data_IF_460267172379
#
_entry.id   IF_460267172379
#
_cell.length_a   1.000
_cell.length_b   1.000
_cell.length_c   1.000
_cell.angle_alpha   90.00
_cell.angle_beta   90.00
_cell.angle_gamma   90.00
#
_symmetry.space_group_name_H-M   'P 1'
#
loop_
_entity.id
_entity.type
_entity.pdbx_description
1 polymer ?
#
# COMPACT_ATOMS: atom_id res chain seq x y z
N UNK A 1 12.78 31.51 1.48
CA UNK A 1 11.38 32.49 0.81
C UNK A 1 9.96 31.69 1.60
N UNK A 2 9.30 32.56 1.35
CA UNK A 2 8.05 32.49 1.58
C UNK A 2 7.06 31.92 0.58
N UNK A 3 7.00 30.33 0.46
CA UNK A 3 6.04 30.25 -0.04
C UNK A 3 4.04 31.00 0.20
N UNK A 4 4.01 32.41 -0.95
CA UNK A 4 2.64 32.86 -1.33
C UNK A 4 2.21 31.71 -1.47
N UNK A 5 0.23 31.34 -0.29
CA UNK A 5 -0.51 30.96 -0.19
C UNK A 5 -1.32 30.93 -1.57
N UNK A 6 -1.45 30.52 -2.74
CA UNK A 6 -2.36 30.67 -3.73
C UNK A 6 -4.19 30.72 -3.85
N UNK A 7 -4.47 32.00 -3.67
CA UNK A 7 -5.68 31.30 -3.44
C UNK A 7 -6.89 31.36 -4.68
N UNK A 8 -7.70 30.50 -4.73
CA UNK A 8 -8.46 30.83 -6.40
C UNK A 8 -10.19 30.31 -5.97
N UNK A 9 -10.67 31.17 -7.17
CA UNK A 9 -11.85 31.13 -6.48
C UNK A 9 -12.64 29.67 -6.83
N UNK A 10 -13.71 29.65 -6.20
CA UNK A 10 -14.57 28.41 -6.42
C UNK A 10 -15.15 28.03 -7.60
N UNK A 11 -15.20 28.78 -8.17
CA UNK A 11 -15.72 29.01 -9.84
C UNK A 11 -14.52 28.76 -10.55
N UNK A 12 -13.39 28.63 -9.96
CA UNK A 12 -12.84 28.14 -11.34
C UNK A 12 -12.49 26.59 -11.11
N UNK A 13 -12.47 25.88 -9.89
CA UNK A 13 -12.10 24.99 -9.62
C UNK A 13 -13.38 23.66 -9.68
N UNK A 14 -13.06 22.20 -10.15
CA UNK A 14 -14.10 21.45 -10.32
C UNK A 14 -13.50 19.62 -9.34
N UNK A 15 -14.08 20.10 -8.20
CA UNK A 15 -14.19 18.59 -7.33
C UNK A 15 -14.38 17.65 -8.70
N UNK A 16 -13.55 16.72 -8.36
CA UNK A 16 -13.45 15.83 -9.25
C UNK A 16 -13.84 14.63 -9.04
N UNK A 17 -13.83 14.45 -7.44
CA UNK A 17 -14.14 13.35 -6.60
C UNK A 17 -13.92 13.80 -4.84
N UNK A 18 -14.67 12.81 -3.97
CA UNK A 18 -14.96 12.94 -2.78
C UNK A 18 -14.26 11.74 -2.06
N UNK A 19 -13.24 11.83 -1.19
CA UNK A 19 -13.41 10.95 0.19
C UNK A 19 -14.49 10.75 0.91
N UNK A 20 -15.10 9.72 1.55
CA UNK A 20 -16.30 10.01 2.41
C UNK A 20 -15.54 8.89 3.62
N UNK A 21 -15.65 9.08 4.61
CA UNK A 21 -15.48 8.34 6.29
C UNK A 21 -16.36 8.07 6.62
N UNK A 22 -16.56 6.81 7.06
CA UNK A 22 -17.92 6.43 8.44
C UNK A 22 -17.84 7.98 9.34
N UNK A 23 -19.09 8.06 9.61
CA UNK A 23 -19.26 9.46 10.49
C UNK A 23 -19.43 10.44 9.19
N UNK A 24 -19.26 11.03 8.36
CA UNK A 24 -19.53 11.98 7.56
C UNK A 24 -20.49 12.54 7.27
N UNK A 25 -20.86 13.75 7.69
CA UNK A 25 -22.56 14.86 7.07
C UNK A 25 -22.10 14.66 5.85
N UNK A 26 -23.42 14.59 5.06
CA UNK A 26 -23.76 14.67 3.57
C UNK A 26 -25.14 14.99 3.93
N UNK A 27 -25.58 15.57 2.32
CA UNK A 27 -26.74 15.91 1.65
C UNK A 27 -26.80 15.61 0.44
N UNK A 28 -27.87 15.58 -0.16
CA UNK A 28 -28.52 15.41 -1.60
C UNK A 28 -27.57 16.17 -2.12
N UNK A 29 -26.53 16.06 -4.02
CA UNK A 29 -25.85 16.56 -4.70
C UNK A 29 -27.22 17.78 -5.15
N UNK A 30 -28.25 17.27 -5.77
CA UNK A 30 -29.19 18.04 -6.22
C UNK A 30 -29.80 19.11 -5.29
N UNK A 31 -30.13 18.41 -4.04
CA UNK A 31 -30.73 19.65 -2.92
C UNK A 31 -29.31 19.97 -1.40
N UNK A 32 -28.58 20.04 -1.77
CA UNK A 32 -27.64 20.42 -0.78
C UNK A 32 -28.00 20.82 0.41
N UNK A 33 -29.49 22.10 0.30
CA UNK A 33 -29.94 22.43 1.63
C UNK A 33 -31.28 21.58 2.42
N UNK A 34 -31.41 20.17 1.58
CA UNK A 34 -32.32 19.56 2.17
C UNK A 34 -32.42 18.65 3.16
N UNK A 35 -32.60 17.43 2.90
CA UNK A 35 -32.46 16.95 3.75
C UNK A 35 -31.03 16.46 4.28
N UNK A 36 -30.42 16.63 5.60
CA UNK A 36 -29.31 15.97 6.25
C UNK A 36 -29.29 14.48 6.65
N UNK A 37 -27.87 13.92 6.04
CA UNK A 37 -27.52 12.21 6.93
C UNK A 37 -26.07 12.16 7.18
N UNK A 38 -25.69 10.76 7.64
CA UNK A 38 -25.01 10.58 8.08
C UNK A 38 -23.92 9.11 7.64
N UNK A 39 -22.68 9.13 7.27
CA UNK A 39 -22.30 7.93 6.59
C UNK A 39 -22.30 6.30 7.64
N UNK A 40 -22.33 5.94 7.14
CA UNK A 40 -22.93 4.52 8.22
C UNK A 40 -22.28 3.68 7.77
N UNK A 41 -22.06 3.47 6.29
CA UNK A 41 -20.99 2.48 5.54
C UNK A 41 -19.99 3.11 4.02
N UNK A 42 -19.59 2.35 4.30
CA UNK A 42 -18.42 2.66 3.00
C UNK A 42 -18.34 1.13 2.22
N UNK A 43 -18.71 0.85 0.78
CA UNK A 43 -18.36 0.08 0.16
C UNK A 43 -17.58 0.80 -0.85
N UNK A 44 -16.06 0.59 -1.27
CA UNK A 44 -14.92 1.12 -1.73
C UNK A 44 -14.68 0.20 -3.23
N UNK A 45 -14.57 0.24 -4.30
CA UNK A 45 -14.09 -0.55 -5.52
C UNK A 45 -12.40 0.33 -5.62
N UNK A 46 -11.90 -0.63 -6.31
CA UNK A 46 -10.39 0.07 -6.77
C UNK A 46 -10.14 -0.92 -8.27
N UNK A 47 -9.66 0.03 -9.09
CA UNK A 47 -8.77 -0.61 -10.33
C UNK A 47 -7.49 -0.89 -9.81
N UNK A 48 -7.06 -1.87 -10.11
CA UNK A 48 -5.70 -2.63 -10.22
C UNK A 48 -4.99 -3.53 -11.18
N UNK A 49 -3.68 -2.30 -11.40
CA UNK A 49 -2.94 -2.82 -12.66
C UNK A 49 -2.02 -3.83 -12.10
N UNK A 50 -2.23 -4.66 -13.12
CA UNK A 50 -1.76 -6.14 -12.93
C UNK A 50 0.10 -5.91 -13.90
N UNK A 51 1.05 -6.59 -13.12
CA UNK A 51 2.53 -6.54 -13.56
C UNK A 51 2.48 -6.95 -15.19
N UNK A 52 1.92 -7.45 -16.10
CA UNK A 52 1.64 -7.36 -17.80
C UNK A 52 1.34 -5.72 -17.93
N UNK A 53 0.73 -4.74 -17.37
CA UNK A 53 -0.01 -3.73 -17.54
C UNK A 53 -1.58 -3.65 -18.03
N UNK A 54 -1.88 -4.38 -17.64
CA UNK A 54 -3.49 -4.81 -17.57
C UNK A 54 -4.28 -4.10 -16.38
N UNK A 55 -5.14 -3.41 -16.66
CA UNK A 55 -6.50 -2.83 -15.43
C UNK A 55 -7.69 -3.62 -15.30
N UNK A 56 -7.53 -4.04 -14.32
CA UNK A 56 -8.78 -4.44 -13.46
C UNK A 56 -9.46 -3.79 -12.76
N UNK A 57 -10.45 -3.36 -13.13
CA UNK A 57 -11.30 -2.44 -12.78
C UNK A 57 -12.48 -2.91 -12.05
N UNK A 58 -13.30 -2.04 -11.09
CA UNK A 58 -13.88 -2.44 -9.72
C UNK A 58 -14.04 -3.19 -9.37
N UNK A 59 -12.95 -3.96 -8.47
CA UNK A 59 -12.51 -4.73 -7.47
C UNK A 59 -13.03 -4.36 -6.25
N UNK A 60 -13.62 -4.99 -5.50
CA UNK A 60 -13.73 -4.57 -4.35
C UNK A 60 -13.10 -4.94 -3.17
N UNK A 61 -12.61 -3.75 -2.28
CA UNK A 61 -11.65 -3.38 -1.18
C UNK A 61 -11.68 -4.55 0.02
N UNK A 62 -13.21 -4.96 -0.08
CA UNK A 62 -13.30 -6.08 1.10
C UNK A 62 -12.62 -7.61 0.56
N UNK A 63 -12.40 -7.27 -0.75
CA UNK A 63 -11.53 -9.18 -1.34
C UNK A 63 -10.03 -8.96 -1.42
N UNK A 64 -9.97 -7.58 -0.49
CA UNK A 64 -8.11 -7.35 -0.92
C UNK A 64 -7.68 -7.42 -0.02
N UNK A 65 -6.35 -7.92 0.45
CA UNK A 65 -5.36 -8.03 1.47
C UNK A 65 -3.92 -7.28 1.37
N UNK A 66 -3.62 -6.51 1.81
CA UNK A 66 -2.35 -6.00 1.72
C UNK A 66 -1.09 -6.93 1.66
N UNK A 67 -0.32 -7.00 0.46
CA UNK A 67 0.94 -8.01 0.74
C UNK A 67 1.80 -8.24 2.17
N UNK A 68 1.88 -7.12 2.80
CA UNK A 68 2.07 -7.07 4.30
C UNK A 68 1.25 -6.43 5.26
N UNK A 69 1.70 -7.32 6.13
CA UNK A 69 0.27 -7.25 7.56
C UNK A 69 0.59 -5.50 8.27
N UNK A 70 1.85 -5.26 8.04
CA UNK A 70 2.39 -3.60 8.75
C UNK A 70 2.78 -3.52 7.56
N UNK A 71 3.10 -1.69 7.87
CA UNK A 71 3.49 -0.44 7.17
C UNK A 71 3.90 0.78 8.20
N UNK A 72 4.82 1.40 7.55
CA UNK A 72 5.81 1.95 8.07
C UNK A 72 4.32 3.29 8.54
N UNK A 73 4.45 3.58 9.53
CA UNK A 73 3.27 4.97 9.35
C UNK A 73 2.11 4.16 9.97
N UNK A 74 1.60 3.11 10.29
CA UNK A 74 0.42 2.62 10.64
C UNK A 74 0.60 2.85 11.99
N UNK A 75 -0.92 3.20 12.82
CA UNK A 75 -1.68 2.79 13.96
C UNK A 75 -1.29 1.14 14.41
N UNK A 76 -1.05 1.26 15.35
CA UNK A 76 -0.61 -0.09 16.34
C UNK A 76 -0.90 0.32 17.55
N UNK A 77 -2.08 -1.06 18.29
CA UNK A 77 -2.00 -1.12 19.50
C UNK A 77 -1.78 -2.16 20.45
N UNK A 78 -1.14 -1.82 21.39
CA UNK A 78 -0.70 -2.71 22.38
C UNK A 78 -1.24 -2.70 24.04
N UNK A 79 -1.82 -3.47 24.35
CA UNK A 79 -2.68 -3.07 25.47
C UNK A 79 -3.38 -1.97 25.86
N UNK A 80 -2.76 -0.72 26.79
CA UNK A 80 -3.37 0.79 26.91
C UNK A 80 -2.82 1.68 25.77
N UNK A 81 -1.61 1.32 25.29
CA UNK A 81 -0.39 2.14 24.37
C UNK A 81 -1.01 2.08 22.71
N UNK A 82 -0.99 3.35 21.99
CA UNK A 82 -1.28 3.58 21.35
C UNK A 82 0.51 3.94 20.83
N UNK A 83 0.91 3.06 19.36
CA UNK A 83 2.19 3.28 18.59
C UNK A 83 1.65 3.51 17.29
N UNK A 84 2.93 3.84 16.74
CA UNK A 84 2.90 3.86 15.10
C UNK A 84 4.44 3.26 14.86
N UNK A 85 4.08 2.04 13.49
CA UNK A 85 5.06 1.87 13.10
C UNK A 85 6.68 2.54 12.58
N UNK A 86 7.46 2.42 13.26
CA UNK A 86 8.67 3.24 12.64
C UNK A 86 9.63 2.46 11.46
N UNK A 87 9.73 1.20 11.66
CA UNK A 87 10.26 1.00 10.32
C UNK A 87 9.67 -0.95 10.45
N UNK A 88 10.07 -1.36 9.28
CA UNK A 88 9.60 -2.87 9.06
C UNK A 88 10.12 -3.77 8.30
N UNK A 89 10.46 -4.71 8.73
CA UNK A 89 11.77 -5.72 8.54
C UNK A 89 11.43 -7.22 7.98
N UNK A 90 11.11 -7.61 6.67
CA UNK A 90 10.91 -8.75 6.08
C UNK A 90 11.74 -9.83 6.45
N UNK A 91 11.17 -11.00 6.30
CA UNK A 91 11.23 -12.51 5.94
C UNK A 91 11.26 -13.07 4.91
N UNK A 92 12.03 -13.17 3.78
CA UNK A 92 11.98 -13.60 2.86
C UNK A 92 12.02 -15.10 2.19
N UNK A 93 10.91 -15.85 1.91
CA UNK A 93 11.00 -16.82 1.88
C UNK A 93 11.33 -17.43 0.64
N UNK A 94 12.82 -17.78 -0.29
CA UNK A 94 13.08 -17.59 -1.43
C UNK A 94 12.52 -19.63 -1.93
N UNK A 95 12.14 -20.09 -2.87
CA UNK A 95 12.27 -21.21 -3.66
C UNK A 95 13.31 -20.79 -4.91
N UNK A 96 14.16 -22.12 -4.74
CA UNK A 96 15.58 -22.39 -6.03
C UNK A 96 14.71 -23.05 -6.75
N UNK A 97 15.11 -22.94 -7.87
CA UNK A 97 14.65 -23.64 -9.49
C UNK A 97 15.01 -25.44 -9.22
N UNK A 98 16.01 -25.67 -7.97
CA UNK A 98 16.27 -26.75 -7.70
C UNK A 98 15.56 -27.55 -6.83
N UNK A 99 14.05 -26.72 -6.26
CA UNK A 99 13.27 -27.04 -5.08
C UNK A 99 13.37 -26.85 -3.57
N UNK A 100 15.29 -26.33 -3.78
CA UNK A 100 14.97 -25.93 -2.63
C UNK A 100 14.42 -25.06 -2.03
N UNK A 101 14.19 -24.62 -0.64
CA UNK A 101 13.60 -23.47 0.12
C UNK A 101 14.92 -23.10 1.36
N UNK A 102 14.88 -21.15 1.39
CA UNK A 102 15.84 -20.79 1.79
C UNK A 102 14.96 -19.52 2.20
N UNK A 103 14.81 -19.51 4.05
CA UNK A 103 15.16 -18.40 4.45
C UNK A 103 15.53 -17.27 5.09
N UNK A 104 15.75 -16.08 4.12
CA UNK A 104 16.08 -14.71 4.50
C UNK A 104 15.54 -14.50 5.30
N UNK A 105 15.92 -13.87 6.88
CA UNK A 105 15.58 -13.63 7.99
C UNK A 105 16.23 -12.06 7.52
N UNK A 106 15.55 -10.90 7.88
CA UNK A 106 15.68 -9.33 7.48
C UNK A 106 15.96 -9.06 6.35
N UNK A 107 15.26 -9.32 5.42
CA UNK A 107 16.23 -8.82 3.99
C UNK A 107 16.04 -8.09 3.06
N UNK A 108 17.80 -7.88 3.42
CA UNK A 108 18.06 -5.94 2.76
C UNK A 108 17.91 -6.18 1.29
N UNK A 109 17.73 -5.57 0.57
CA UNK A 109 17.51 -5.24 -0.83
C UNK A 109 18.79 -5.06 -1.63
N UNK A 110 19.89 -4.68 -0.64
CA UNK A 110 21.13 -5.01 -1.22
C UNK A 110 21.68 -5.70 -0.95
N UNK A 111 21.09 -6.81 -0.46
CA UNK A 111 21.65 -8.26 -0.24
C UNK A 111 20.80 -9.40 -1.15
N UNK A 112 19.75 -9.10 -1.00
CA UNK A 112 18.50 -9.72 -1.78
C UNK A 112 18.39 -8.75 -2.67
N UNK A 113 18.54 -8.91 -4.05
CA UNK A 113 18.02 -7.67 -5.15
C UNK A 113 16.89 -8.33 -5.64
N UNK A 114 15.70 -7.51 -6.13
CA UNK A 114 14.60 -7.82 -6.49
C UNK A 114 15.21 -7.96 -8.14
N UNK A 115 14.83 -8.66 -9.28
CA UNK A 115 15.28 -9.47 -10.60
C UNK A 115 14.56 -8.20 -11.37
N UNK A 116 13.51 -8.35 -10.76
CA UNK A 116 12.06 -7.47 -11.93
C UNK A 116 12.02 -5.85 -12.02
N UNK A 117 12.30 -5.31 -13.25
CA UNK A 117 12.15 -4.25 -12.95
C UNK A 117 10.30 -3.98 -12.86
N UNK A 118 9.92 -4.58 -11.71
CA UNK A 118 8.04 -3.95 -12.08
C UNK A 118 7.44 -3.06 -11.55
N UNK A 119 6.78 -2.20 -12.44
CA UNK A 119 6.30 -0.75 -12.60
C UNK A 119 5.66 -0.41 -10.81
N UNK A 120 6.48 -1.07 -10.02
CA UNK A 120 5.97 -1.04 -8.56
C UNK A 120 7.47 -0.37 -7.93
N UNK A 121 8.34 -0.33 -8.87
CA UNK A 121 9.46 -0.32 -8.04
C UNK A 121 9.94 1.17 -8.21
N UNK A 122 8.93 2.52 -7.92
CA UNK A 122 8.96 3.44 -7.84
C UNK A 122 8.86 3.64 -6.21
N UNK A 123 8.89 3.13 -5.23
CA UNK A 123 8.10 2.86 -4.37
C UNK A 123 8.88 1.76 -3.11
N UNK A 124 10.39 2.68 -2.24
CA UNK A 124 11.67 1.90 -1.85
C UNK A 124 10.90 1.35 -0.82
N UNK A 125 10.02 1.54 -0.53
CA UNK A 125 9.43 0.97 1.09
C UNK A 125 8.57 -0.32 0.70
N UNK A 126 8.18 -1.10 -0.40
CA UNK A 126 7.77 -2.16 -0.65
C UNK A 126 8.88 -3.45 -1.44
N UNK A 127 10.03 -3.55 -1.57
CA UNK A 127 11.31 -3.96 -2.03
C UNK A 127 10.56 -5.76 -2.57
N UNK A 128 10.09 -6.09 -1.81
CA UNK A 128 9.52 -8.07 -1.69
C UNK A 128 7.63 -8.02 -1.74
N UNK A 129 7.15 -8.75 -2.50
CA UNK A 129 6.58 -9.62 -3.13
C UNK A 129 6.48 -11.10 -3.52
N UNK A 130 4.90 -11.72 -2.73
CA UNK A 130 5.11 -13.35 -3.54
C UNK A 130 5.47 -13.79 -4.82
N UNK A 131 6.02 -14.40 -5.69
CA UNK A 131 6.08 -14.26 -6.67
C UNK A 131 7.45 -13.81 -6.97
N UNK A 132 7.52 -13.25 -6.61
CA UNK A 132 8.85 -12.13 -7.56
C UNK A 132 10.36 -12.70 -7.58
N UNK A 133 11.35 -12.94 -8.92
CA UNK A 133 12.61 -13.41 -8.68
C UNK A 133 13.15 -12.24 -8.21
N UNK A 134 14.23 -13.09 -7.20
CA UNK A 134 15.02 -12.78 -6.67
C UNK A 134 16.50 -12.74 -6.65
N UNK A 135 17.74 -12.49 -6.52
CA UNK A 135 19.03 -12.05 -6.92
C UNK A 135 19.75 -12.43 -5.65
N UNK A 136 20.31 -12.92 -5.20
CA UNK A 136 21.56 -12.71 -4.09
C UNK A 136 22.89 -11.74 -4.36
N UNK A 137 23.16 -10.96 -3.91
CA UNK A 137 24.47 -10.00 -4.43
C UNK A 137 25.31 -11.28 -3.77
N UNK A 138 25.73 -12.12 -3.19
CA UNK A 138 26.85 -12.97 -2.55
C UNK A 138 26.12 -14.26 -1.98
N UNK A 139 26.77 -15.53 -1.92
CA UNK A 139 26.05 -16.36 -1.86
C UNK A 139 25.84 -16.91 -0.16
N UNK A 140 26.48 -16.01 0.41
CA UNK A 140 26.31 -15.63 2.19
C UNK A 140 24.87 -15.46 2.48
N UNK A 141 24.15 -14.66 2.04
CA UNK A 141 22.80 -14.59 2.21
C UNK A 141 22.07 -15.77 2.59
N UNK A 142 22.35 -16.84 1.75
CA UNK A 142 21.80 -18.04 2.02
C UNK A 142 22.08 -19.19 2.79
N UNK A 143 23.45 -18.52 3.46
CA UNK A 143 24.30 -19.36 4.89
C UNK A 143 23.09 -18.99 6.04
N UNK A 144 22.75 -18.36 6.26
CA UNK A 144 21.82 -17.86 7.73
C UNK A 144 20.52 -18.97 7.77
N UNK A 145 20.24 -19.67 6.59
CA UNK A 145 18.71 -19.74 6.25
C UNK A 145 18.29 -21.49 6.78
N UNK A 146 19.10 -21.93 7.91
CA UNK A 146 18.96 -23.32 8.15
C UNK A 146 17.76 -23.22 9.79
#
# INVERSE_FOLDING_TARGET
MHEMEQVQSINDVKVIDRGFLHGDYVASASDPTGQVGVVVDINVSVDLLAPDGSVVNNVSSKGLKRVREFVVGDYVVLGPWLGRVDDVMDNVTVLVDDGSVCKVLGAEPLRLEPISKSFFDEDDHFPYYPGQRVRASSSSVFKHSR
#
